data_IF_261867656942
#
_entry.id   IF_261867656942
#
_cell.length_a   1.000
_cell.length_b   1.000
_cell.length_c   1.000
_cell.angle_alpha   90.00
_cell.angle_beta   90.00
_cell.angle_gamma   90.00
#
_symmetry.space_group_name_H-M   'P 1'
#
loop_
_entity.id
_entity.type
_entity.pdbx_description
1 polymer ?
#
# COMPACT_ATOMS: atom_id res chain seq x y z
N UNK A 1 25.26 -4.24 22.88
CA UNK A 1 25.29 -3.38 22.51
C UNK A 1 25.53 -3.36 20.65
N UNK A 2 24.83 -4.63 19.99
CA UNK A 2 25.23 -4.37 18.18
C UNK A 2 24.46 -3.56 17.91
N UNK A 3 24.75 -2.36 17.37
CA UNK A 3 23.62 -1.85 16.22
C UNK A 3 23.81 -2.53 14.70
N UNK A 4 23.07 -3.31 14.57
CA UNK A 4 23.04 -3.19 13.37
C UNK A 4 22.54 -2.63 12.48
N UNK A 5 23.18 -1.54 11.51
CA UNK A 5 23.08 -0.93 10.48
C UNK A 5 22.79 -1.59 8.91
N UNK A 6 21.77 -1.90 8.90
CA UNK A 6 20.66 -2.22 7.56
C UNK A 6 21.26 -1.03 7.15
N UNK A 7 22.04 -1.04 5.49
CA UNK A 7 21.91 -0.43 4.69
C UNK A 7 20.77 0.01 3.34
N UNK A 8 19.79 1.08 4.22
CA UNK A 8 19.13 1.75 3.27
C UNK A 8 19.50 2.15 2.03
N UNK A 9 19.38 0.96 1.21
CA UNK A 9 19.57 0.70 -0.52
C UNK A 9 18.43 1.89 -0.77
N UNK A 10 18.43 2.97 -0.89
CA UNK A 10 17.38 3.97 -1.83
C UNK A 10 18.17 4.10 -3.05
N UNK A 11 17.81 2.50 -4.42
CA UNK A 11 18.19 2.98 -5.27
C UNK A 11 17.29 3.67 -6.28
N UNK A 12 18.10 5.17 -6.53
CA UNK A 12 17.82 5.86 -7.72
C UNK A 12 17.64 5.20 -9.11
N UNK A 13 16.69 4.73 -9.75
CA UNK A 13 16.33 4.33 -11.54
C UNK A 13 17.05 4.95 -12.07
N UNK A 14 18.05 4.48 -12.67
CA UNK A 14 18.56 5.00 -14.05
C UNK A 14 17.01 4.80 -15.16
N UNK A 15 17.00 5.99 -15.91
CA UNK A 15 16.13 5.16 -17.44
C UNK A 15 16.36 4.18 -18.30
N UNK A 16 16.20 2.69 -17.49
CA UNK A 16 16.55 1.40 -18.13
C UNK A 16 16.28 0.56 -17.56
N UNK A 17 15.01 -0.08 -17.45
CA UNK A 17 14.61 -0.76 -15.93
C UNK A 17 14.86 -0.78 -14.97
N UNK A 18 13.21 -0.88 -14.33
CA UNK A 18 12.81 -0.62 -13.11
C UNK A 18 12.77 -2.57 -12.36
N UNK A 19 13.91 -2.71 -11.31
CA UNK A 19 14.05 -4.12 -11.31
C UNK A 19 13.17 -3.49 -10.22
N UNK A 20 11.88 -4.93 -9.64
CA UNK A 20 10.83 -4.85 -8.91
C UNK A 20 11.84 -5.01 -7.26
N UNK A 21 11.34 -4.13 -6.37
CA UNK A 21 12.07 -4.36 -4.87
C UNK A 21 11.38 -5.36 -4.10
N UNK A 22 10.70 -6.50 -4.96
CA UNK A 22 10.12 -7.47 -3.71
C UNK A 22 9.68 -8.58 -5.19
N UNK A 23 9.76 -9.91 -4.86
CA UNK A 23 9.37 -10.95 -5.80
C UNK A 23 7.97 -11.12 -5.31
N UNK A 24 6.66 -11.36 -5.78
CA UNK A 24 5.95 -11.78 -5.68
C UNK A 24 5.19 -12.62 -7.02
N UNK A 25 5.11 -13.59 -7.07
CA UNK A 25 4.95 -14.00 -8.30
C UNK A 25 3.52 -13.81 -8.73
N UNK A 26 2.46 -14.24 -7.81
CA UNK A 26 0.93 -13.66 -7.48
C UNK A 26 0.88 -12.31 -8.19
N UNK A 27 1.87 -11.17 -7.78
CA UNK A 27 1.23 -9.66 -8.68
C UNK A 27 1.49 -9.88 -10.18
N UNK A 28 1.54 -11.04 -10.28
CA UNK A 28 1.47 -11.04 -12.22
C UNK A 28 -0.01 -10.84 -12.30
N UNK A 29 -0.80 -11.08 -11.87
CA UNK A 29 -2.57 -11.02 -12.00
C UNK A 29 -2.96 -9.96 -11.79
N UNK A 30 -3.77 -9.64 -12.62
CA UNK A 30 -4.20 -8.29 -12.63
C UNK A 30 -3.95 -6.66 -12.43
N UNK A 31 -4.08 -6.02 -11.20
CA UNK A 31 -3.32 -5.02 -10.76
C UNK A 31 -1.86 -5.60 -9.87
N UNK A 32 -1.62 -6.66 -9.70
CA UNK A 32 -1.37 -7.00 -8.49
C UNK A 32 -1.59 -7.15 -7.25
N UNK A 33 -0.06 -7.12 -6.19
CA UNK A 33 -1.03 -7.31 -4.95
C UNK A 33 -1.45 -6.06 -3.89
N UNK A 34 -2.63 -6.91 -3.23
CA UNK A 34 -3.20 -5.26 -2.93
C UNK A 34 -2.64 -4.97 -1.44
N UNK A 35 -2.23 -3.66 -1.47
CA UNK A 35 -1.82 -3.06 -0.81
C UNK A 35 -2.23 -2.79 0.34
N UNK A 36 -1.80 -2.58 2.01
CA UNK A 36 -2.91 -2.86 3.64
C UNK A 36 -3.61 -1.12 3.82
N UNK A 37 -4.52 -0.84 3.04
CA UNK A 37 -5.11 0.42 3.52
C UNK A 37 -6.07 0.57 5.17
N UNK A 38 -4.70 0.51 5.90
CA UNK A 38 -5.52 0.51 7.27
C UNK A 38 -4.47 1.36 7.80
N UNK A 39 -4.84 2.07 9.01
CA UNK A 39 -4.29 2.64 9.86
C UNK A 39 -3.20 1.90 11.15
N UNK A 40 -1.58 2.04 11.20
CA UNK A 40 -0.73 1.53 12.13
C UNK A 40 -1.92 1.24 13.40
N UNK A 41 -2.45 2.07 14.43
CA UNK A 41 -3.34 1.49 15.32
C UNK A 41 -4.27 0.35 14.91
N UNK A 42 -5.05 0.21 14.05
CA UNK A 42 -5.80 -0.51 13.92
C UNK A 42 -5.26 -2.08 13.03
N UNK A 43 -3.98 -1.80 12.34
CA UNK A 43 -3.12 -3.21 12.06
C UNK A 43 -2.74 -4.00 13.34
N UNK A 44 -2.20 -3.20 14.41
CA UNK A 44 -1.88 -3.30 15.74
C UNK A 44 -3.09 -3.98 16.27
N UNK A 45 -4.05 -3.78 16.11
CA UNK A 45 -5.71 -4.57 16.87
C UNK A 45 -5.91 -5.54 15.89
N UNK A 46 -4.98 -6.56 14.61
CA UNK A 46 -5.88 -7.26 14.09
C UNK A 46 -6.90 -7.02 12.69
N UNK A 47 -6.52 -5.30 12.51
CA UNK A 47 -7.22 -5.18 11.14
C UNK A 47 -8.62 -4.82 11.48
N UNK A 48 -8.94 -4.44 12.88
CA UNK A 48 -10.31 -4.04 13.78
C UNK A 48 -10.92 -2.43 13.12
N UNK A 49 -11.65 -1.86 12.25
CA UNK A 49 -11.87 -1.30 12.03
C UNK A 49 -13.12 -0.27 11.52
N UNK A 50 -14.40 -1.85 11.55
CA UNK A 50 -15.79 -1.03 11.81
C UNK A 50 -16.35 -0.27 12.96
N UNK A 51 -15.57 -1.04 14.29
CA UNK A 51 -16.02 -0.27 15.25
C UNK A 51 -15.13 0.48 16.22
N UNK A 52 -13.81 0.78 15.46
CA UNK A 52 -12.99 1.45 15.83
C UNK A 52 -13.06 3.31 15.59
N UNK A 53 -13.00 3.59 16.34
CA UNK A 53 -13.24 5.72 16.45
C UNK A 53 -12.29 6.04 17.56
N UNK A 54 -11.51 7.22 17.40
CA UNK A 54 -10.48 8.10 18.19
C UNK A 54 -11.06 9.02 17.66
N UNK A 55 -11.05 10.08 18.82
CA UNK A 55 -10.76 12.03 18.97
C UNK A 55 -9.43 12.38 18.01
N UNK A 56 -8.38 11.93 18.17
CA UNK A 56 -6.85 12.02 17.44
C UNK A 56 -6.88 11.49 16.14
N UNK A 57 -7.12 10.30 15.88
CA UNK A 57 -6.75 9.41 14.82
C UNK A 57 -8.24 9.49 13.87
N UNK A 58 -7.41 9.58 12.27
CA UNK A 58 -8.38 9.55 11.51
C UNK A 58 -8.95 8.27 10.82
N UNK A 59 -9.79 7.18 10.79
CA UNK A 59 -9.87 5.96 10.56
C UNK A 59 -10.13 6.10 8.71
N UNK A 60 -9.11 5.77 8.26
CA UNK A 60 -8.68 5.45 6.68
C UNK A 60 -10.02 4.43 6.24
N UNK A 61 -10.37 3.36 6.75
CA UNK A 61 -11.04 2.71 5.88
C UNK A 61 -12.28 2.60 6.17
N UNK A 62 -12.83 3.65 7.24
CA UNK A 62 -14.42 3.71 7.54
C UNK A 62 -14.76 4.98 7.57
N UNK A 63 -15.18 5.74 6.81
CA UNK A 63 -15.64 7.11 6.58
C UNK A 63 -16.43 7.73 7.51
N UNK A 64 -17.17 6.89 7.81
CA UNK A 64 -18.27 7.69 9.10
C UNK A 64 -17.65 7.66 10.37
N UNK A 65 -16.55 6.83 10.49
CA UNK A 65 -15.76 7.05 12.17
C UNK A 65 -15.03 8.39 11.88
N UNK A 66 -14.85 8.95 10.68
CA UNK A 66 -14.27 10.41 10.99
C UNK A 66 -14.83 11.24 11.45
N UNK A 67 -16.41 10.83 11.55
CA UNK A 67 -17.09 12.10 12.10
C UNK A 67 -17.04 12.62 13.24
N UNK A 68 -16.31 11.19 14.16
CA UNK A 68 -16.27 11.18 15.61
C UNK A 68 -14.42 12.12 15.64
N UNK A 69 -13.76 12.96 15.09
CA UNK A 69 -12.73 13.37 15.07
C UNK A 69 -13.13 14.51 15.85
N UNK A 70 -11.79 14.93 16.86
CA UNK A 70 -11.85 16.53 17.53
C UNK A 70 -11.05 17.25 16.89
N UNK A 71 -10.44 16.59 16.68
CA UNK A 71 -8.91 17.74 15.95
C UNK A 71 -8.39 17.40 14.99
N UNK A 72 -7.78 18.26 14.46
CA UNK A 72 -7.09 18.47 13.49
C UNK A 72 -5.99 17.61 13.54
N UNK A 73 -5.54 15.72 12.45
CA UNK A 73 -4.60 14.90 12.53
C UNK A 73 -3.97 14.82 11.08
N UNK A 74 -2.76 14.65 11.65
CA UNK A 74 -2.00 14.42 10.48
C UNK A 74 -1.43 13.13 11.10
N UNK A 75 -1.21 12.22 9.76
CA UNK A 75 -0.55 10.74 9.98
C UNK A 75 -0.08 10.26 9.05
N UNK A 76 1.21 10.06 9.29
CA UNK A 76 2.30 9.08 7.93
C UNK A 76 2.75 7.52 8.43
N UNK A 77 2.63 7.20 7.67
CA UNK A 77 3.44 5.10 8.26
C UNK A 77 3.86 5.19 7.08
N UNK A 78 5.28 3.96 7.65
CA UNK A 78 5.67 3.06 6.54
C UNK A 78 5.49 1.48 7.11
N UNK A 79 5.67 1.08 6.28
CA UNK A 79 5.95 -0.88 6.36
C UNK A 79 7.23 -1.66 5.98
N UNK A 80 7.10 -2.08 7.00
CA UNK A 80 8.44 -3.28 6.34
C UNK A 80 7.73 -4.58 6.21
N UNK A 81 7.98 -5.70 5.59
CA UNK A 81 7.56 -6.71 5.40
C UNK A 81 8.78 -7.78 4.90
N UNK A 82 8.55 -8.68 5.89
CA UNK A 82 9.66 -9.78 5.31
C UNK A 82 9.03 -10.95 5.17
N UNK A 83 9.09 -11.91 3.51
CA UNK A 83 8.44 -13.04 3.32
C UNK A 83 9.52 -13.98 3.15
N UNK A 84 9.66 -15.27 3.44
CA UNK A 84 10.18 -16.44 2.75
C UNK A 84 9.66 -17.49 1.88
N UNK A 85 10.36 -17.98 0.92
CA UNK A 85 9.60 -18.59 -0.30
C UNK A 85 10.56 -19.65 0.37
N UNK A 86 10.03 -20.97 1.09
CA UNK A 86 10.50 -22.32 0.05
C UNK A 86 10.22 -22.63 -0.61
N UNK A 87 10.73 -23.46 -1.37
CA UNK A 87 10.95 -24.48 -2.45
C UNK A 87 11.67 -25.24 -2.54
N UNK A 88 11.77 -26.59 -3.56
CA UNK A 88 12.27 -27.85 -3.34
C UNK A 88 13.97 -27.46 -2.98
N UNK A 89 14.48 -26.27 -4.14
CA UNK A 89 16.24 -26.13 -4.37
C UNK A 89 16.58 -25.36 -3.31
N UNK A 90 15.69 -24.81 -1.85
CA UNK A 90 16.16 -23.55 -0.92
C UNK A 90 15.08 -22.66 -0.56
N UNK A 91 14.89 -22.33 0.02
CA UNK A 91 14.45 -20.89 1.09
C UNK A 91 14.70 -19.51 0.71
N UNK A 92 14.45 -18.81 -0.38
CA UNK A 92 14.30 -17.06 -0.64
C UNK A 92 14.03 -15.96 0.31
N UNK A 93 14.58 -15.78 1.16
CA UNK A 93 14.13 -14.01 1.87
C UNK A 93 14.17 -12.73 0.70
N UNK A 94 12.90 -12.75 1.15
CA UNK A 94 12.74 -11.06 0.51
C UNK A 94 11.90 -9.99 1.59
N UNK A 95 12.91 -8.79 1.67
CA UNK A 95 12.67 -7.98 2.86
C UNK A 95 11.91 -6.94 1.24
N UNK A 96 10.87 -6.16 2.33
CA UNK A 96 10.22 -4.97 1.14
C UNK A 96 10.13 -3.53 1.98
N UNK A 97 10.09 -2.74 2.05
CA UNK A 97 9.44 -1.84 2.72
C UNK A 97 9.43 -0.60 1.88
N UNK A 98 8.31 0.26 2.00
CA UNK A 98 7.31 1.33 1.77
C UNK A 98 6.91 2.40 2.51
N UNK A 99 6.02 3.57 1.86
CA UNK A 99 5.21 4.03 2.42
C UNK A 99 3.86 3.53 2.45
N UNK A 100 3.40 3.29 3.38
CA UNK A 100 2.07 3.02 3.76
C UNK A 100 0.84 3.50 3.89
N UNK A 101 0.97 5.13 4.07
CA UNK A 101 0.06 6.11 3.63
C UNK A 101 0.41 7.27 4.26
N UNK A 102 0.02 8.38 3.72
CA UNK A 102 -0.11 9.16 4.34
C UNK A 102 -1.48 10.08 4.48
N UNK A 103 -1.88 10.92 5.48
CA UNK A 103 -3.53 10.73 5.86
C UNK A 103 -3.26 11.98 6.06
N UNK A 104 -4.16 13.58 6.18
CA UNK A 104 -4.60 14.97 6.57
C UNK A 104 -6.15 14.67 7.19
N UNK A 105 -6.39 14.95 8.30
CA UNK A 105 -7.83 14.58 8.94
C UNK A 105 -8.04 15.93 9.39
N UNK A 106 -9.23 16.44 9.26
CA UNK A 106 -9.50 17.82 9.83
C UNK A 106 -11.01 17.73 10.46
N UNK A 107 -11.75 17.94 11.27
CA UNK A 107 -12.82 18.47 11.82
C UNK A 107 -13.52 19.88 11.27
N UNK A 108 -14.00 19.93 10.01
CA UNK A 108 -14.81 21.45 9.93
C UNK A 108 -15.89 21.76 10.91
N UNK A 109 -16.67 20.94 11.47
CA UNK A 109 -17.42 21.48 12.56
C UNK A 109 -16.65 20.69 14.24
N UNK A 110 -16.11 21.72 14.48
CA UNK A 110 -14.24 21.44 15.90
C UNK A 110 -15.79 21.25 16.80
N UNK A 111 -15.89 19.93 17.62
CA UNK A 111 -16.53 19.93 19.02
C UNK A 111 -16.06 20.75 20.06
N UNK A 112 -14.54 21.20 20.13
CA UNK A 112 -14.10 21.68 20.65
C UNK A 112 -14.91 22.86 21.04
N UNK A 113 -14.59 23.80 19.50
CA UNK A 113 -14.82 25.32 19.38
C UNK A 113 -16.77 25.69 20.01
N UNK A 114 -17.44 24.41 20.23
CA UNK A 114 -18.67 24.19 20.61
C UNK A 114 -19.02 24.44 22.22
N UNK A 115 -17.89 23.61 22.44
CA UNK A 115 -18.05 24.21 24.01
C UNK A 115 -17.67 25.21 24.52
N UNK A 116 -16.49 25.60 24.36
CA UNK A 116 -16.08 27.36 24.13
C UNK A 116 -17.62 28.43 23.96
N UNK A 117 -18.66 28.03 22.61
CA UNK A 117 -19.68 28.85 22.24
C UNK A 117 -20.57 28.40 22.96
N UNK A 118 -21.00 27.80 23.78
CA UNK A 118 -22.38 27.05 24.55
C UNK A 118 -23.17 26.69 23.49
N UNK A 119 -22.64 26.42 21.93
CA UNK A 119 -23.76 25.82 21.28
C UNK A 119 -23.41 24.31 20.97
N UNK A 120 -24.72 23.84 21.89
CA UNK A 120 -25.25 22.18 21.16
C UNK A 120 -25.22 21.95 20.16
N UNK A 121 -25.03 22.00 19.03
CA UNK A 121 -25.36 21.24 17.51
C UNK A 121 -25.07 19.71 17.71
N UNK A 122 -26.20 18.57 17.33
CA UNK A 122 -26.16 17.53 17.11
C UNK A 122 -25.39 17.07 15.77
N UNK A 123 -24.98 18.15 15.20
CA UNK A 123 -24.14 17.88 13.74
C UNK A 123 -22.58 17.49 13.46
N UNK A 124 -22.03 16.70 13.67
CA UNK A 124 -20.24 16.92 13.60
C UNK A 124 -20.34 16.42 11.67
N UNK A 125 -19.14 17.06 11.37
CA UNK A 125 -18.54 17.41 10.10
C UNK A 125 -17.03 17.06 10.03
N UNK A 126 -16.14 16.00 9.23
CA UNK A 126 -15.33 16.09 9.38
C UNK A 126 -15.09 15.16 7.81
N UNK A 127 -14.01 16.05 7.50
CA UNK A 127 -12.65 15.80 5.80
C UNK A 127 -11.64 14.80 6.37
N UNK A 128 -11.08 14.29 5.36
CA UNK A 128 -9.88 13.44 5.17
C UNK A 128 -9.38 13.54 3.57
N UNK A 129 -7.93 13.71 3.46
CA UNK A 129 -7.35 13.70 2.59
C UNK A 129 -6.25 12.99 2.86
N UNK A 130 -6.56 11.65 1.95
CA UNK A 130 -4.84 10.43 2.14
C UNK A 130 -4.65 10.18 1.23
N UNK A 131 -3.42 9.55 0.78
CA UNK A 131 -2.20 9.03 -0.40
C UNK A 131 -2.04 7.76 0.67
N UNK A 132 -2.25 6.75 -0.48
CA UNK A 132 -1.96 5.12 -0.16
C UNK A 132 -1.58 4.44 -0.82
N UNK A 133 -1.02 3.62 -1.40
CA UNK A 133 -0.50 2.60 -2.56
C UNK A 133 -1.63 1.90 -2.34
N UNK A 134 -2.50 1.63 -3.73
CA UNK A 134 -3.55 0.68 -3.49
C UNK A 134 -2.85 -0.90 -3.88
N UNK A 135 -2.08 -1.09 -4.90
CA UNK A 135 -2.03 -2.08 -5.66
C UNK A 135 -0.40 -1.88 -5.86
N UNK A 136 0.55 -3.05 -5.49
CA UNK A 136 2.18 -2.98 -5.96
C UNK A 136 2.28 -4.08 -6.70
N UNK A 137 2.70 -4.16 -7.73
CA UNK A 137 3.31 -5.09 -9.28
C UNK A 137 4.86 -5.30 -8.93
N UNK A 138 5.36 -6.38 -8.46
CA UNK A 138 6.96 -6.92 -8.20
C UNK A 138 6.77 -8.21 -8.18
N UNK A 139 7.26 -8.45 -9.87
CA UNK A 139 7.74 -10.40 -10.10
C UNK A 139 8.78 -10.14 -10.74
N UNK A 140 9.32 -11.32 -10.38
CA UNK A 140 10.80 -11.29 -11.62
C UNK A 140 11.05 -13.09 -11.41
N UNK A 141 10.41 -13.61 -12.53
CA UNK A 141 10.03 -15.12 -12.55
C UNK A 141 10.95 -15.99 -14.20
N UNK A 142 11.66 -16.75 -13.61
CA UNK A 142 12.63 -17.28 -14.61
C UNK A 142 12.23 -19.07 -14.76
N UNK A 143 11.75 -18.83 -16.21
CA UNK A 143 10.86 -20.34 -16.70
C UNK A 143 11.60 -21.18 -17.88
N UNK A 144 12.43 -22.20 -17.60
CA UNK A 144 12.87 -22.75 -18.69
C UNK A 144 11.85 -23.61 -19.49
N UNK A 145 11.84 -23.07 -20.84
CA UNK A 145 11.00 -24.42 -21.70
C UNK A 145 12.02 -25.21 -22.55
N UNK A 146 11.66 -26.27 -22.68
CA UNK A 146 12.40 -27.09 -23.19
C UNK A 146 11.61 -26.79 -25.17
N UNK A 147 12.02 -26.95 -25.96
CA UNK A 147 11.08 -27.01 -27.23
C UNK A 147 11.99 -27.72 -28.32
N UNK A 148 11.71 -28.60 -28.32
CA UNK A 148 12.16 -30.00 -29.25
C UNK A 148 11.88 -28.85 -31.16
N UNK A 149 13.01 -29.29 -31.66
CA UNK A 149 13.84 -29.48 -31.84
C UNK A 149 15.52 -28.27 -31.42
N UNK A 150 14.82 -27.36 -31.06
CA UNK A 150 15.88 -26.34 -30.53
C UNK A 150 16.32 -26.28 -28.81
N UNK A 151 17.19 -25.60 -28.39
CA UNK A 151 17.76 -25.48 -27.23
C UNK A 151 17.29 -25.06 -26.26
N UNK A 152 17.17 -25.23 -25.07
CA UNK A 152 16.80 -24.29 -23.70
C UNK A 152 16.89 -23.38 -23.81
N UNK A 153 15.61 -22.84 -23.69
CA UNK A 153 14.67 -21.24 -24.05
C UNK A 153 14.74 -20.86 -22.39
N UNK A 154 15.55 -19.49 -21.76
CA UNK A 154 15.27 -18.83 -20.52
C UNK A 154 14.32 -17.86 -21.14
N UNK A 155 12.88 -17.85 -20.18
CA UNK A 155 12.38 -16.82 -20.13
C UNK A 155 12.15 -16.38 -19.14
N UNK A 156 12.63 -14.42 -19.54
CA UNK A 156 12.74 -13.50 -17.99
C UNK A 156 11.42 -13.06 -18.25
N UNK A 157 10.17 -13.00 -16.92
CA UNK A 157 9.08 -12.31 -16.94
C UNK A 157 9.23 -11.17 -15.90
N UNK A 158 9.64 -10.04 -16.17
CA UNK A 158 10.06 -9.23 -15.12
C UNK A 158 8.83 -8.10 -15.29
N UNK A 159 8.08 -7.92 -13.49
CA UNK A 159 7.20 -6.87 -13.43
C UNK A 159 7.14 -6.08 -12.95
N UNK A 160 7.12 -4.75 -12.60
CA UNK A 160 7.38 -3.47 -12.00
C UNK A 160 6.62 -2.44 -11.84
N UNK A 161 5.93 -1.81 -10.87
CA UNK A 161 5.19 -0.62 -10.87
C UNK A 161 4.11 -0.73 -9.51
N UNK A 162 3.07 -0.03 -9.72
CA UNK A 162 1.87 0.25 -8.96
C UNK A 162 1.10 1.44 -8.98
N UNK A 163 0.09 1.19 -8.39
CA UNK A 163 -1.13 2.32 -8.47
C UNK A 163 -1.19 2.47 -6.99
N UNK A 164 -1.39 3.69 -6.92
CA UNK A 164 -1.41 4.72 -5.95
C UNK A 164 -2.62 5.24 -5.87
N UNK A 165 -3.43 5.54 -4.57
CA UNK A 165 -5.09 5.68 -4.85
C UNK A 165 -5.00 7.31 -3.27
N UNK A 166 -4.96 8.23 -3.95
CA UNK A 166 -5.52 9.59 -3.48
C UNK A 166 -6.85 9.33 -3.14
N UNK A 167 -6.82 9.40 -1.69
CA UNK A 167 -8.81 9.42 -1.26
C UNK A 167 -8.68 10.84 -1.09
N UNK A 168 -9.90 11.28 -1.17
CA UNK A 168 -10.59 12.23 -0.30
C UNK A 168 -12.23 11.52 0.62
N UNK A 169 -12.09 11.61 1.71
CA UNK A 169 -13.04 11.12 2.20
C UNK A 169 -14.13 11.98 2.96
N UNK A 170 -15.05 12.38 3.42
CA UNK A 170 -16.12 12.79 3.92
C UNK A 170 -16.89 11.93 5.07
N UNK A 171 -16.96 12.90 6.49
CA UNK A 171 -18.17 12.01 7.41
C UNK A 171 -18.67 13.01 8.06
N UNK A 172 -19.64 12.44 8.42
CA UNK A 172 -21.13 13.31 8.90
C UNK A 172 -21.78 12.11 10.15
N UNK A 173 -21.84 13.20 11.41
CA UNK A 173 -22.98 12.62 12.45
C UNK A 173 -23.76 13.29 12.53
N UNK A 174 -24.71 12.37 12.94
CA UNK A 174 -26.12 13.62 13.74
C UNK A 174 -26.99 12.73 14.96
N UNK A 175 -26.33 12.89 16.19
CA UNK A 175 -26.72 12.84 17.02
C UNK A 175 -25.87 10.99 17.25
N UNK A 176 -26.69 9.26 17.01
CA UNK A 176 -26.15 8.29 17.11
C UNK A 176 -25.92 7.90 16.01
N UNK A 177 -26.03 8.78 15.06
CA UNK A 177 -26.44 8.16 13.25
C UNK A 177 -24.69 9.11 12.77
N UNK A 178 -23.65 8.15 11.72
CA UNK A 178 -22.83 8.72 11.38
C UNK A 178 -23.02 7.36 10.00
N UNK A 179 -22.84 8.46 9.03
CA UNK A 179 -22.47 8.05 7.33
C UNK A 179 -21.14 9.06 6.99
N UNK A 180 -21.09 8.03 6.27
CA UNK A 180 -19.75 8.67 5.44
C UNK A 180 -19.05 8.62 4.13
N UNK A 181 -19.01 8.74 2.98
CA UNK A 181 -18.08 8.57 1.45
C UNK A 181 -16.42 8.94 1.45
N UNK A 182 -16.12 8.04 0.64
CA UNK A 182 -14.76 7.92 0.66
C UNK A 182 -14.98 7.79 -1.35
N UNK A 183 -13.69 9.15 -1.52
CA UNK A 183 -13.68 9.13 -3.32
C UNK A 183 -12.41 8.64 -3.42
N UNK A 184 -12.49 7.63 -4.60
CA UNK A 184 -10.51 6.99 -4.62
C UNK A 184 -10.24 7.29 -5.91
N UNK A 185 -9.18 8.19 -6.38
CA UNK A 185 -8.38 8.54 -7.69
C UNK A 185 -7.53 7.73 -7.24
N UNK A 186 -7.29 6.48 -8.41
CA UNK A 186 -6.38 5.54 -8.51
C UNK A 186 -5.43 6.22 -9.92
N UNK A 187 -4.20 6.02 -9.97
CA UNK A 187 -3.05 6.66 -10.89
C UNK A 187 -1.44 5.78 -10.57
N UNK A 188 -1.00 5.31 -11.38
CA UNK A 188 -0.18 5.01 -11.62
C UNK A 188 0.29 4.10 -12.69
N UNK A 189 1.63 3.38 -13.11
CA UNK A 189 1.99 2.85 -14.25
C UNK A 189 2.39 1.52 -13.53
N UNK A 190 2.11 0.28 -14.17
CA UNK A 190 2.79 -0.64 -13.98
C UNK A 190 3.05 -1.22 -15.58
N UNK A 191 4.45 -1.54 -15.52
CA UNK A 191 5.71 -2.33 -16.36
C UNK A 191 5.92 -3.78 -16.25
N UNK A 192 5.52 -3.89 -17.76
CA UNK A 192 5.56 -5.56 -17.85
C UNK A 192 6.06 -6.10 -19.19
N UNK A 193 7.69 -6.50 -18.87
CA UNK A 193 8.82 -6.83 -19.58
C UNK A 193 8.97 -8.38 -19.98
N UNK A 194 8.83 -9.08 -20.73
CA UNK A 194 9.42 -10.27 -21.21
C UNK A 194 10.38 -10.48 -22.35
N UNK A 195 11.43 -11.23 -21.23
CA UNK A 195 13.16 -11.36 -21.91
C UNK A 195 13.14 -12.97 -22.48
N UNK A 196 13.08 -13.38 -23.63
CA UNK A 196 13.59 -14.69 -24.04
C UNK A 196 15.23 -14.33 -24.19
N UNK A 197 15.98 -15.14 -23.23
CA UNK A 197 17.00 -15.48 -23.88
C UNK A 197 17.42 -17.05 -24.67
N UNK A 198 17.83 -16.66 -25.68
CA UNK A 198 18.48 -18.26 -26.08
C UNK A 198 19.76 -18.88 -25.70
N UNK A 199 19.90 -19.80 -24.99
CA UNK A 199 21.52 -20.22 -25.21
C UNK A 199 21.74 -20.52 -26.61
N UNK A 200 22.52 -19.85 -27.27
CA UNK A 200 23.21 -20.70 -28.38
C UNK A 200 24.31 -21.49 -27.54
N UNK A 201 24.28 -22.33 -27.98
CA UNK A 201 25.03 -23.32 -28.39
C UNK A 201 26.16 -23.25 -29.40
N UNK A 202 27.34 -22.09 -29.22
CA UNK A 202 28.38 -21.93 -30.39
C UNK A 202 29.12 -23.25 -30.22
N UNK A 203 29.11 -24.23 -31.65
CA UNK A 203 30.34 -24.82 -32.02
C UNK A 203 29.87 -24.70 -33.89
N UNK A 204 31.29 -24.49 -34.24
CA UNK A 204 31.83 -25.75 -35.24
C UNK A 204 33.11 -26.64 -34.49
#
# INVERSE_FOLDING_TARGET
MCALLAPLHAQFSTPGFDFPSFNSPYSRLGLGDLATRQNAATLGMGRMTAAWQDPLQANLSNPAAMAFLRTASFEGALFAKHASLEGPEGTDDVWNGNLAYLSLAFPLVNPLNRVLENRQTPFNWAMNVSLAPWSTVGYIVTAQSEIPPMDTVNNYFLGSGGVYALTWGNGWRYKNFAAGVHLNWLFGKIASNRQVEFLTTESP
#
